data_IF_419997018175
#
_entry.id   IF_419997018175
#
_cell.length_a   1.000
_cell.length_b   1.000
_cell.length_c   1.000
_cell.angle_alpha   90.00
_cell.angle_beta   90.00
_cell.angle_gamma   90.00
#
_symmetry.space_group_name_H-M   'P 1'
#
loop_
_entity.id
_entity.type
_entity.pdbx_description
1 polymer ?
#
# COMPACT_ATOMS: atom_id res chain seq x y z
N UNK A 1 -34.52 9.09 -53.17
CA UNK A 1 -34.58 9.33 -52.17
C UNK A 1 -33.63 9.20 -50.95
N UNK A 2 -32.16 10.10 -50.86
CA UNK A 2 -30.98 9.87 -49.55
C UNK A 2 -31.38 10.66 -48.60
N UNK A 3 -32.04 10.15 -47.48
CA UNK A 3 -31.94 11.05 -45.88
C UNK A 3 -30.14 10.64 -45.90
N UNK A 4 -29.83 11.57 -44.96
CA UNK A 4 -28.55 12.08 -44.73
C UNK A 4 -28.10 11.93 -43.23
N UNK A 5 -27.40 10.67 -43.35
CA UNK A 5 -26.96 10.20 -42.13
C UNK A 5 -26.44 11.23 -40.98
N UNK A 6 -27.18 12.16 -40.24
CA UNK A 6 -26.10 12.70 -39.42
C UNK A 6 -25.22 12.29 -38.73
N UNK A 7 -23.44 12.25 -38.56
CA UNK A 7 -22.53 12.67 -37.98
C UNK A 7 -22.47 12.98 -36.73
N UNK A 8 -21.88 12.39 -35.86
CA UNK A 8 -21.78 12.54 -34.50
C UNK A 8 -21.38 13.71 -34.33
N UNK A 9 -22.55 14.85 -33.73
CA UNK A 9 -22.26 16.17 -33.58
C UNK A 9 -20.86 16.52 -32.89
N UNK A 10 -20.08 17.70 -33.43
CA UNK A 10 -19.12 18.21 -32.51
C UNK A 10 -18.85 18.10 -31.13
N UNK A 11 -19.61 18.15 -30.20
CA UNK A 11 -19.87 18.50 -28.76
C UNK A 11 -20.13 16.97 -28.61
N UNK A 12 -20.94 15.81 -28.42
CA UNK A 12 -20.07 14.39 -28.77
C UNK A 12 -18.70 14.49 -28.00
N UNK A 13 -17.84 14.60 -28.97
CA UNK A 13 -16.18 14.36 -28.98
C UNK A 13 -15.53 15.58 -27.79
N UNK A 14 -16.28 16.39 -27.68
CA UNK A 14 -15.65 17.05 -26.50
C UNK A 14 -16.53 16.46 -25.28
N UNK A 15 -17.27 15.61 -25.24
CA UNK A 15 -17.94 15.37 -23.83
C UNK A 15 -17.45 14.12 -23.71
N UNK A 16 -16.71 13.20 -24.88
CA UNK A 16 -15.99 11.75 -24.45
C UNK A 16 -14.82 12.23 -24.01
N UNK A 17 -14.28 13.34 -24.65
CA UNK A 17 -12.48 13.91 -24.23
C UNK A 17 -12.49 14.19 -22.95
N UNK A 18 -13.67 14.69 -22.65
CA UNK A 18 -14.06 15.18 -20.91
C UNK A 18 -13.58 14.30 -19.79
N UNK A 19 -14.84 13.05 -20.74
CA UNK A 19 -14.98 12.05 -19.69
C UNK A 19 -13.80 11.18 -19.87
N UNK A 20 -13.24 10.99 -20.99
CA UNK A 20 -11.71 10.35 -20.83
C UNK A 20 -10.99 10.65 -20.11
N UNK A 21 -10.64 12.29 -19.85
CA UNK A 21 -9.51 13.13 -19.34
C UNK A 21 -9.77 12.76 -18.05
N UNK A 22 -11.57 13.03 -17.41
CA UNK A 22 -11.82 12.67 -16.03
C UNK A 22 -11.60 11.15 -15.69
N UNK A 23 -11.68 10.19 -16.47
CA UNK A 23 -11.49 9.16 -16.06
C UNK A 23 -9.57 8.80 -16.10
N UNK A 24 -9.02 9.09 -16.88
CA UNK A 24 -7.92 9.32 -16.56
C UNK A 24 -6.73 10.37 -15.47
N UNK A 25 -7.27 11.40 -15.02
CA UNK A 25 -7.71 11.74 -13.87
C UNK A 25 -8.03 11.02 -12.54
N UNK A 26 -8.99 10.45 -12.92
CA UNK A 26 -9.43 9.10 -11.58
C UNK A 26 -8.68 8.07 -11.22
N UNK A 27 -8.28 7.76 -12.74
CA UNK A 27 -7.20 6.86 -12.45
C UNK A 27 -6.14 7.16 -11.98
N UNK A 28 -5.23 8.44 -12.08
CA UNK A 28 -4.12 9.05 -11.61
C UNK A 28 -4.36 9.49 -10.29
N UNK A 29 -5.63 9.85 -9.63
CA UNK A 29 -5.94 10.18 -8.01
C UNK A 29 -5.84 9.19 -7.11
N UNK A 30 -6.56 7.74 -8.36
CA UNK A 30 -6.70 6.73 -7.57
C UNK A 30 -5.40 6.09 -6.93
N UNK A 31 -4.42 6.41 -7.37
CA UNK A 31 -2.85 6.30 -6.88
C UNK A 31 -2.67 6.33 -5.61
N UNK A 32 -3.39 7.79 -5.38
CA UNK A 32 -3.26 9.07 -4.02
C UNK A 32 -4.17 8.01 -3.21
N UNK A 33 -5.13 7.43 -3.46
CA UNK A 33 -6.34 6.96 -2.18
C UNK A 33 -6.22 5.70 -1.98
N UNK A 34 -5.38 4.98 -3.01
CA UNK A 34 -5.22 3.74 -2.82
C UNK A 34 -4.04 3.06 -2.07
N UNK A 35 -4.05 3.68 -0.49
CA UNK A 35 -3.11 3.47 0.21
C UNK A 35 -3.69 2.38 1.32
N UNK A 36 -2.71 1.73 2.24
CA UNK A 36 -2.67 1.23 2.70
C UNK A 36 -2.66 2.16 4.01
N UNK A 37 -4.29 1.80 4.55
CA UNK A 37 -4.64 2.73 5.87
C UNK A 37 -3.67 2.23 7.22
N UNK A 38 -2.76 0.90 7.08
CA UNK A 38 -2.01 0.67 8.79
C UNK A 38 -0.57 1.23 8.26
N UNK A 39 -0.07 1.41 6.98
CA UNK A 39 1.07 2.05 6.95
C UNK A 39 1.53 3.43 6.06
N UNK A 40 0.45 3.67 5.46
CA UNK A 40 -0.16 4.98 4.66
C UNK A 40 0.82 5.44 3.20
N UNK A 41 1.34 3.82 2.87
CA UNK A 41 2.36 3.68 1.97
C UNK A 41 0.89 3.24 0.48
N UNK A 42 1.27 3.66 -0.66
CA UNK A 42 0.79 2.84 -1.72
C UNK A 42 0.54 1.52 -1.47
N UNK A 43 -0.85 0.67 -2.06
CA UNK A 43 -0.81 -0.64 -2.17
C UNK A 43 -0.54 -0.89 -3.67
N UNK A 44 0.18 -2.16 -3.65
CA UNK A 44 0.21 -2.88 -5.27
C UNK A 44 -0.63 -3.29 -5.76
N UNK A 45 -1.75 -3.17 -6.87
CA UNK A 45 -2.74 -3.94 -7.49
C UNK A 45 -2.58 -4.61 -8.72
N UNK A 46 -1.37 -4.68 -9.25
CA UNK A 46 -0.76 -5.58 -10.16
C UNK A 46 0.38 -6.19 -9.85
N UNK A 47 0.96 -6.96 -10.73
CA UNK A 47 1.83 -8.14 -10.26
C UNK A 47 1.48 -9.25 -9.33
N UNK A 48 2.53 -10.07 -8.77
CA UNK A 48 2.61 -11.55 -8.09
C UNK A 48 1.26 -11.15 -6.72
N UNK A 49 0.34 -11.61 -6.30
CA UNK A 49 -0.32 -11.82 -5.30
C UNK A 49 0.25 -12.02 -4.14
N UNK A 50 1.37 -13.21 -3.86
CA UNK A 50 2.62 -13.46 -2.78
C UNK A 50 3.34 -12.20 -2.33
N UNK A 51 3.11 -11.27 -3.58
CA UNK A 51 4.36 -9.83 -3.02
C UNK A 51 3.66 -9.58 -1.67
N UNK A 52 4.52 -8.93 -0.67
CA UNK A 52 4.27 -8.23 0.60
C UNK A 52 3.07 -7.07 0.46
N UNK A 53 3.47 -6.05 -0.78
CA UNK A 53 3.16 -4.93 -0.91
C UNK A 53 1.50 -5.23 -1.87
N UNK A 54 0.99 -6.70 -2.31
CA UNK A 54 -0.28 -6.46 -2.72
C UNK A 54 -1.34 -6.09 -2.20
N UNK A 55 -2.15 -5.63 -2.60
CA UNK A 55 -3.44 -4.53 -1.85
C UNK A 55 -4.33 -5.54 -1.78
N UNK A 56 -4.82 -5.81 -0.24
CA UNK A 56 -6.19 -6.56 -0.19
C UNK A 56 -7.22 -5.40 0.82
N UNK A 57 -8.28 -6.16 0.54
CA UNK A 57 -9.24 -5.26 0.91
C UNK A 57 -9.79 -5.99 2.28
N UNK A 58 -9.86 -5.55 3.64
CA UNK A 58 -10.30 -6.30 4.83
C UNK A 58 -11.42 -5.60 5.20
N UNK A 59 -12.28 -6.39 6.21
CA UNK A 59 -14.00 -5.82 6.58
C UNK A 59 -13.07 -5.40 8.01
N UNK A 60 -13.34 -4.31 8.15
CA UNK A 60 -13.27 -3.84 10.11
C UNK A 60 -14.31 -3.66 10.15
N UNK A 61 -14.76 -4.10 11.89
CA UNK A 61 -16.15 -4.16 12.62
C UNK A 61 -16.16 -2.86 13.16
N UNK A 62 -16.69 -1.82 12.88
CA UNK A 62 -16.64 -0.57 14.29
C UNK A 62 -17.89 -1.21 15.13
N UNK A 63 -17.35 -0.81 16.45
CA UNK A 63 -18.15 -1.43 17.58
C UNK A 63 -19.53 -0.94 17.39
N UNK A 64 -20.30 -1.74 18.38
CA UNK A 64 -21.54 -1.88 18.89
C UNK A 64 -22.39 -2.67 17.90
N UNK A 65 -22.04 -3.41 16.80
CA UNK A 65 -22.69 -4.32 15.62
C UNK A 65 -23.70 -3.83 15.32
N UNK A 66 -24.54 -2.51 15.23
CA UNK A 66 -25.45 -1.48 14.62
C UNK A 66 -24.80 -1.19 13.36
N UNK A 67 -23.80 -0.37 13.56
CA UNK A 67 -22.94 -0.21 11.83
C UNK A 67 -22.67 -1.23 11.01
N UNK A 68 -22.74 -0.72 9.57
CA UNK A 68 -22.31 -1.85 8.59
C UNK A 68 -20.19 -1.81 8.69
N UNK A 69 -20.16 -2.96 8.07
CA UNK A 69 -18.45 -2.80 8.30
C UNK A 69 -17.61 -1.94 7.41
N UNK A 70 -16.52 -1.33 7.76
CA UNK A 70 -15.88 -0.66 7.24
C UNK A 70 -14.98 -1.59 6.53
N UNK A 71 -14.87 -1.14 4.85
CA UNK A 71 -14.05 -1.82 4.10
C UNK A 71 -12.68 -1.12 3.92
N UNK A 72 -12.08 -1.46 4.18
CA UNK A 72 -10.19 -0.50 4.59
C UNK A 72 -9.62 -1.46 3.81
N UNK A 73 -8.38 -1.09 2.92
CA UNK A 73 -7.35 -1.08 2.13
C UNK A 73 -6.23 -1.48 2.06
N UNK A 74 -5.46 -2.54 2.72
CA UNK A 74 -4.36 -2.80 3.39
C UNK A 74 -2.97 -3.98 2.33
N UNK A 75 -1.82 -3.42 2.53
CA UNK A 75 -1.01 -4.64 2.02
C UNK A 75 -1.21 -5.66 3.00
N UNK A 76 -1.06 -7.07 1.88
CA UNK A 76 -0.97 -8.18 2.44
C UNK A 76 -0.17 -8.61 3.66
N UNK A 77 1.28 -8.02 3.76
CA UNK A 77 1.31 -7.71 4.76
C UNK A 77 1.22 -7.26 6.12
N UNK A 78 0.69 -5.93 5.70
CA UNK A 78 -0.10 -5.64 6.52
C UNK A 78 -1.25 -6.40 7.35
N UNK A 79 -2.32 -6.64 6.70
CA UNK A 79 -3.47 -6.82 7.28
C UNK A 79 -2.93 -8.27 7.93
N UNK A 80 -1.57 -9.04 8.35
CA UNK A 80 -1.38 -10.26 9.21
C UNK A 80 -1.36 -9.28 10.88
N UNK A 81 -1.14 -7.96 10.78
CA UNK A 81 -1.07 -7.34 11.99
C UNK A 81 -2.37 -6.64 12.36
N UNK A 82 -3.01 -6.51 12.25
CA UNK A 82 -4.62 -6.24 12.34
C UNK A 82 -4.89 -6.76 12.93
N UNK A 83 -5.31 -6.31 14.53
CA UNK A 83 -5.73 -7.24 15.90
C UNK A 83 -4.12 -7.64 16.66
N UNK A 84 -3.34 -7.79 16.25
CA UNK A 84 -1.66 -8.87 16.73
C UNK A 84 -0.90 -7.81 16.74
N UNK A 85 -0.25 -6.30 16.26
CA UNK A 85 0.22 -6.13 16.58
C UNK A 85 0.16 -4.51 16.92
N UNK A 86 -0.04 -3.80 18.34
CA UNK A 86 -0.35 -2.68 18.47
C UNK A 86 1.60 -2.03 18.31
N UNK A 87 1.74 -2.02 17.04
CA UNK A 87 3.18 -1.69 16.83
C UNK A 87 2.59 0.14 16.53
N UNK A 88 3.14 0.50 17.28
CA UNK A 88 3.33 2.34 17.91
C UNK A 88 4.26 2.96 16.75
N UNK A 89 3.68 3.69 15.13
CA UNK A 89 4.30 4.56 14.74
C UNK A 89 4.17 3.98 13.03
N UNK A 90 4.19 4.60 12.36
CA UNK A 90 4.04 4.70 10.89
C UNK A 90 5.29 4.59 10.89
N UNK A 91 6.24 4.90 10.96
CA UNK A 91 7.95 4.64 10.28
C UNK A 91 8.19 3.04 11.18
N UNK A 92 7.60 2.35 11.96
CA UNK A 92 7.97 0.96 12.35
C UNK A 92 7.09 0.00 11.51
N UNK A 93 6.11 0.29 11.09
CA UNK A 93 5.28 0.08 9.84
C UNK A 93 5.80 -0.34 9.04
N UNK A 94 6.49 0.82 8.24
CA UNK A 94 6.96 0.98 6.84
C UNK A 94 7.97 0.27 6.88
N UNK A 95 8.84 0.30 8.13
CA UNK A 95 10.00 -0.68 8.23
C UNK A 95 9.81 -1.58 8.30
N UNK A 96 8.89 -2.73 8.81
CA UNK A 96 8.78 -3.82 8.27
C UNK A 96 7.92 -4.68 7.17
N UNK A 97 7.36 -3.77 6.45
CA UNK A 97 6.98 -3.50 4.69
C UNK A 97 8.37 -3.63 4.25
N UNK A 98 9.29 -3.07 4.10
CA UNK A 98 10.53 -2.50 3.51
C UNK A 98 11.43 -4.05 3.42
N UNK A 99 11.66 -4.51 5.13
CA UNK A 99 12.35 -5.73 5.46
C UNK A 99 11.56 -6.94 4.65
N UNK A 100 10.19 -7.22 4.84
CA UNK A 100 9.57 -8.04 4.10
C UNK A 100 9.46 -8.29 2.30
N UNK A 101 9.63 -7.03 1.92
CA UNK A 101 9.75 -6.52 0.63
C UNK A 101 11.37 -7.05 0.03
N UNK A 102 12.47 -6.62 1.11
CA UNK A 102 13.38 -6.82 0.65
C UNK A 102 13.81 -8.41 0.79
N UNK A 103 12.92 -9.36 1.34
CA UNK A 103 12.77 -10.63 1.76
C UNK A 103 12.70 -11.40 1.03
N UNK A 104 11.09 -11.01 0.27
CA UNK A 104 10.75 -11.47 -1.06
C UNK A 104 11.07 -11.26 -2.18
N UNK A 105 11.92 -9.90 -2.75
CA UNK A 105 12.87 -9.43 -3.69
C UNK A 105 14.18 -10.42 -3.59
N UNK A 106 14.54 -11.16 -2.65
CA UNK A 106 15.64 -11.72 -2.39
C UNK A 106 15.47 -13.29 -2.54
N UNK A 107 14.16 -13.44 -2.54
CA UNK A 107 13.61 -15.11 -2.47
C UNK A 107 13.97 -15.91 -0.95
N UNK A 108 13.84 -15.17 0.20
CA UNK A 108 13.35 -15.40 1.09
C UNK A 108 12.42 -15.18 1.64
N UNK A 109 11.59 -16.08 2.31
CA UNK A 109 10.16 -15.96 3.03
C UNK A 109 10.11 -14.34 4.12
N UNK A 110 9.16 -13.96 3.80
CA UNK A 110 9.16 -12.59 4.39
C UNK A 110 8.95 -13.34 5.82
N UNK A 111 9.85 -12.50 6.94
CA UNK A 111 9.19 -13.20 8.18
C UNK A 111 8.21 -11.91 8.82
N UNK A 112 8.01 -12.67 9.85
CA UNK A 112 6.84 -11.87 10.32
C UNK A 112 7.72 -10.23 11.06
N UNK A 113 6.81 -9.72 11.60
CA UNK A 113 7.30 -8.55 12.93
C UNK A 113 8.17 -9.01 14.04
N UNK A 114 9.35 -9.59 13.37
CA UNK A 114 10.56 -9.88 13.98
C UNK A 114 11.15 -8.09 13.86
N UNK A 115 12.57 -8.95 14.37
CA UNK A 115 13.55 -7.95 14.87
C UNK A 115 14.49 -6.60 13.69
N UNK A 116 13.95 -6.70 12.29
CA UNK A 116 14.25 -6.17 11.04
C UNK A 116 15.83 -6.50 10.98
N UNK A 117 15.73 -7.67 11.30
CA UNK A 117 17.13 -8.24 11.12
C UNK A 117 18.10 -7.91 12.06
N UNK A 118 17.86 -6.91 12.89
CA UNK A 118 18.84 -6.91 14.22
C UNK A 118 19.02 -8.17 15.32
N UNK A 119 20.02 -8.60 15.35
CA UNK A 119 20.44 -9.44 16.47
C UNK A 119 20.48 -8.57 17.98
N UNK A 120 20.10 -9.87 18.89
CA UNK A 120 20.22 -9.78 20.26
C UNK A 120 21.69 -9.25 20.61
N UNK A 121 22.22 -7.76 21.21
CA UNK A 121 23.81 -7.40 21.55
C UNK A 121 22.91 -8.10 23.64
N UNK A 122 24.21 -7.76 23.78
CA UNK A 122 24.26 -7.76 25.43
C UNK A 122 24.64 -6.91 25.85
N UNK A 123 25.21 -6.01 24.87
CA UNK A 123 25.03 -4.22 25.28
C UNK A 123 24.18 -3.53 24.32
N UNK A 124 23.20 -3.15 25.81
CA UNK A 124 21.41 -2.76 25.07
C UNK A 124 21.66 -1.35 24.38
N UNK A 125 22.89 -0.32 24.26
CA UNK A 125 23.20 0.71 23.81
C UNK A 125 23.69 0.84 22.20
N UNK A 126 24.25 -0.25 21.88
CA UNK A 126 24.46 -0.81 20.60
C UNK A 126 23.03 -1.65 20.39
N UNK A 127 23.27 -2.49 20.91
CA UNK A 127 21.08 -3.00 20.28
C UNK A 127 20.12 -1.59 19.92
N UNK A 128 20.16 -0.90 21.05
CA UNK A 128 19.12 0.56 20.41
C UNK A 128 19.74 1.30 19.12
N UNK A 129 20.75 1.67 19.18
CA UNK A 129 21.88 1.84 17.57
C UNK A 129 21.53 0.92 16.49
N UNK A 130 21.77 -0.10 17.16
CA UNK A 130 21.51 -0.84 15.56
C UNK A 130 19.97 -0.52 15.30
N UNK A 131 19.23 -0.85 15.69
CA UNK A 131 17.61 -1.25 16.19
C UNK A 131 17.10 0.33 15.58
N UNK A 132 17.18 1.42 15.45
CA UNK A 132 17.24 2.83 15.38
C UNK A 132 17.98 2.63 14.25
N UNK A 133 18.75 2.58 13.41
CA UNK A 133 19.36 2.35 12.34
C UNK A 133 18.74 1.45 11.07
N UNK A 134 18.48 0.02 11.50
CA UNK A 134 17.75 -0.66 10.87
C UNK A 134 16.14 0.01 10.30
N UNK A 135 15.32 0.49 11.45
CA UNK A 135 14.16 1.44 11.42
C UNK A 135 14.30 2.19 10.46
N UNK A 136 15.25 3.04 10.47
CA UNK A 136 14.58 4.32 9.66
C UNK A 136 15.99 3.78 8.05
N UNK A 137 16.24 2.80 8.08
CA UNK A 137 16.76 2.64 6.43
C UNK A 137 15.90 1.80 5.40
N UNK A 138 15.42 0.92 6.83
CA UNK A 138 14.22 -0.27 6.29
C UNK A 138 12.65 0.64 6.21
N UNK A 139 12.34 1.65 6.45
CA UNK A 139 11.27 2.58 6.25
C UNK A 139 11.55 3.44 4.85
N UNK A 140 12.95 4.05 4.91
CA UNK A 140 13.28 4.86 3.59
C UNK A 140 12.72 3.87 2.81
N UNK A 141 13.48 2.45 2.78
CA UNK A 141 13.44 1.62 1.50
C UNK A 141 12.46 1.50 1.32
N UNK A 142 10.74 1.17 1.93
CA UNK A 142 9.63 1.08 1.72
C UNK A 142 9.17 2.40 1.11
N UNK A 143 9.12 3.52 1.83
CA UNK A 143 8.54 4.47 1.26
C UNK A 143 9.15 4.94 -0.65
N UNK A 144 10.43 4.71 -0.87
CA UNK A 144 11.34 4.92 -1.96
C UNK A 144 10.62 4.15 -2.94
N UNK A 145 10.00 2.19 -2.51
CA UNK A 145 9.47 1.03 -3.24
C UNK A 145 8.20 1.25 -3.84
N UNK A 146 7.68 1.71 -2.67
CA UNK A 146 6.06 2.83 -3.06
C UNK A 146 5.38 3.34 -3.42
N UNK A 147 6.38 4.54 -3.26
CA UNK A 147 6.28 6.04 -3.61
C UNK A 147 6.72 6.19 -5.45
N UNK A 148 8.07 6.05 -5.58
CA UNK A 148 8.65 5.90 -6.17
C UNK A 148 8.50 5.02 -7.67
N UNK A 149 7.48 4.29 -8.08
CA UNK A 149 7.73 3.62 -8.73
C UNK A 149 5.80 3.10 -9.37
N UNK A 150 5.11 4.08 -9.91
CA UNK A 150 3.88 4.01 -10.57
C UNK A 150 4.12 4.35 -12.10
#
# INVERSE_FOLDING_TARGET
MASPVRGPRSGDRRQEDRRALRLRHIAGCLSCTLTCQYCGLPVRLAGPAGHPGYGVVEEVIAGDGTAAPDLVLLHRFCRSALGRCRTRGCVLRRAHLGRATEQYETGRRPGRYQRLGVRRSPDPDLYRKHWRVAKMRYACKACRYYTGSH
#
